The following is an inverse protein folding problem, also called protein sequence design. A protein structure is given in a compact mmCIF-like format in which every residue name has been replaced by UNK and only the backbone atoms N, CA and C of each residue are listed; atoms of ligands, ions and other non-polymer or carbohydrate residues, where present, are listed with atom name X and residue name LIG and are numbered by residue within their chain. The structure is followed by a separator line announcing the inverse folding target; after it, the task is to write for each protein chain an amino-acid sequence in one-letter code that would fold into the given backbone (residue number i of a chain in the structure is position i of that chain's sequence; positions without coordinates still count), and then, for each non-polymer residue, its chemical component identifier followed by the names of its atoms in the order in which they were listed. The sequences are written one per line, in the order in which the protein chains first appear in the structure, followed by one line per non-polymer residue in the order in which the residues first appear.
data_IF_248750729024
#
_entry.id   IF_248750729024
#
_cell.length_a   1.000
_cell.length_b   1.000
_cell.length_c   1.000
_cell.angle_alpha   90.00
_cell.angle_beta   90.00
_cell.angle_gamma   90.00
#
_symmetry.space_group_name_H-M   'P 1'
#
loop_
_entity.id
_entity.type
_entity.pdbx_description
1 polymer ?
#
# COMPACT_ATOMS: atom_id res chain seq x y z
N UNK A 1 0.18 8.22 19.15
CA UNK A 1 1.06 8.62 18.73
C UNK A 1 0.83 8.62 16.64
N UNK A 2 1.30 8.98 15.82
CA UNK A 2 0.90 9.25 14.25
C UNK A 2 2.97 9.27 14.23
N UNK A 3 3.09 8.39 13.63
CA UNK A 3 4.60 8.70 12.84
C UNK A 3 4.31 7.64 11.47
N UNK A 4 5.01 8.35 10.60
CA UNK A 4 5.79 7.56 9.28
C UNK A 4 6.41 6.79 9.86
N UNK A 5 7.38 5.98 8.92
CA UNK A 5 8.34 4.98 9.00
C UNK A 5 9.31 5.64 9.77
N UNK A 6 9.99 6.81 8.88
CA UNK A 6 11.23 7.33 8.71
C UNK A 6 11.37 8.57 10.37
N UNK A 7 9.98 8.51 10.39
CA UNK A 7 10.22 9.02 11.97
C UNK A 7 9.82 8.41 13.07
N UNK A 8 9.63 6.83 13.10
CA UNK A 8 10.09 5.96 14.28
C UNK A 8 11.39 5.90 14.65
N UNK A 9 12.14 5.67 13.82
CA UNK A 9 13.79 5.91 13.58
C UNK A 9 14.37 6.37 14.87
N UNK A 10 13.73 7.64 14.85
CA UNK A 10 14.15 9.30 15.31
C UNK A 10 13.63 9.38 16.73
N UNK A 11 12.49 8.36 16.99
CA UNK A 11 11.56 8.62 18.04
C UNK A 11 11.41 7.64 19.26
N UNK A 12 12.24 6.29 18.44
CA UNK A 12 12.15 5.69 19.41
C UNK A 12 13.14 5.35 20.90
N UNK A 13 11.95 5.85 21.84
CA UNK A 13 12.72 6.15 23.58
C UNK A 13 12.83 4.58 24.24
N UNK A 14 14.05 4.69 24.53
CA UNK A 14 14.76 3.46 25.52
C UNK A 14 14.39 3.38 26.76
N UNK A 15 13.63 2.23 27.43
CA UNK A 15 13.13 2.24 28.48
C UNK A 15 11.48 1.77 29.32
N UNK A 16 10.90 2.34 28.02
CA UNK A 16 9.54 1.54 27.92
C UNK A 16 9.54 -0.10 28.28
N UNK A 17 8.66 -0.18 29.00
CA UNK A 17 7.98 -1.93 29.21
C UNK A 17 7.26 -2.53 28.01
N UNK A 18 6.82 -1.36 27.22
CA UNK A 18 6.38 -1.86 26.03
C UNK A 18 5.98 -1.13 24.48
N UNK A 19 6.43 -1.54 23.35
CA UNK A 19 6.11 -1.13 22.10
C UNK A 19 4.95 -1.73 21.66
N UNK A 20 3.97 -0.79 21.18
CA UNK A 20 2.83 -1.07 20.53
C UNK A 20 2.48 -0.56 19.25
N UNK A 21 2.78 -1.50 17.46
CA UNK A 21 2.48 -0.53 16.38
C UNK A 21 1.24 -0.80 16.11
N UNK A 22 0.25 -0.20 15.62
CA UNK A 22 -0.90 -0.61 14.72
C UNK A 22 -0.81 -0.01 13.17
N UNK A 23 -1.47 -0.14 12.61
CA UNK A 23 -1.37 0.25 10.99
C UNK A 23 -2.21 -0.63 10.17
N UNK A 24 -2.61 -0.10 9.10
CA UNK A 24 -3.76 -0.76 7.95
C UNK A 24 -3.55 -2.21 7.45
N UNK A 25 -1.55 -2.33 7.50
CA UNK A 25 -0.80 -2.90 6.26
C UNK A 25 0.12 -3.91 7.26
N UNK A 26 0.43 -4.98 7.32
CA UNK A 26 0.61 -5.80 7.78
C UNK A 26 2.45 -5.86 7.62
N UNK A 27 2.80 -5.39 6.57
CA UNK A 27 4.08 -4.94 6.29
C UNK A 27 4.43 -3.94 6.86
N UNK A 28 4.03 -2.67 7.05
CA UNK A 28 3.72 -1.27 7.90
C UNK A 28 4.47 -1.81 9.68
N UNK A 29 3.31 -2.16 9.93
CA UNK A 29 3.53 -3.04 11.65
C UNK A 29 4.86 -4.24 11.68
N UNK A 30 4.83 -5.24 10.72
CA UNK A 30 6.46 -5.98 10.44
C UNK A 30 7.52 -5.17 11.20
N UNK A 31 7.84 -4.17 9.49
CA UNK A 31 8.69 -3.63 9.17
C UNK A 31 8.95 -2.67 10.62
N UNK A 32 7.51 -1.84 11.50
CA UNK A 32 8.19 -1.59 12.58
C UNK A 32 8.50 -1.73 13.96
N UNK A 33 7.73 -2.73 13.82
CA UNK A 33 8.57 -4.22 15.17
C UNK A 33 10.24 -4.47 14.86
N UNK A 34 10.44 -4.97 13.50
CA UNK A 34 12.03 -5.16 13.51
C UNK A 34 12.98 -4.32 13.59
N UNK A 35 12.05 -2.74 13.14
CA UNK A 35 13.33 -1.29 14.08
C UNK A 35 13.14 -1.52 15.08
N UNK A 36 12.14 -1.73 15.90
CA UNK A 36 12.02 -1.47 17.46
C UNK A 36 13.01 -2.94 18.34
N UNK A 37 12.90 -3.86 17.77
CA UNK A 37 13.71 -4.97 18.02
C UNK A 37 15.21 -4.96 17.69
N UNK A 38 15.25 -4.47 16.71
CA UNK A 38 17.31 -4.10 16.15
C UNK A 38 17.51 -2.58 17.13
N UNK A 39 16.34 -1.97 17.73
CA UNK A 39 17.21 -0.60 18.39
C UNK A 39 17.13 -1.67 19.91
N UNK A 40 16.07 -2.62 20.15
CA UNK A 40 16.34 -2.93 21.55
C UNK A 40 17.29 -4.18 21.67
N UNK A 41 17.70 -4.66 20.92
CA UNK A 41 18.46 -5.94 20.72
C UNK A 41 20.17 -5.39 20.67
N UNK A 42 20.27 -4.08 21.29
CA UNK A 42 21.32 -3.96 20.99
C UNK A 42 22.78 -4.92 21.61
N UNK A 43 22.08 -5.41 22.72
CA UNK A 43 23.07 -6.02 23.94
C UNK A 43 22.24 -7.92 24.21
N UNK A 44 21.04 -8.00 23.54
CA UNK A 44 20.54 -9.26 24.21
C UNK A 44 19.59 -9.94 23.32
N UNK A 45 20.45 -11.85 23.01
CA UNK A 45 20.38 -12.27 21.66
C UNK A 45 18.74 -13.26 22.03
N UNK A 46 18.11 -13.34 22.98
CA UNK A 46 16.63 -14.15 23.61
C UNK A 46 15.20 -13.49 23.41
N UNK A 47 15.00 -12.77 22.05
CA UNK A 47 13.33 -12.73 21.59
C UNK A 47 12.80 -13.98 21.45
N UNK A 48 11.61 -14.12 22.76
CA UNK A 48 10.42 -15.29 22.80
C UNK A 48 9.86 -14.46 21.62
N UNK A 49 8.91 -14.85 20.48
CA UNK A 49 8.20 -14.91 19.55
C UNK A 49 7.12 -16.09 20.07
N UNK A 50 5.69 -14.88 20.63
CA UNK A 50 4.18 -15.60 20.70
C UNK A 50 3.68 -15.77 19.78
N UNK A 51 3.42 -16.49 18.60
CA UNK A 51 2.70 -16.39 17.45
C UNK A 51 1.24 -16.79 17.57
N UNK A 52 0.75 -16.24 16.87
CA UNK A 52 -1.08 -16.54 16.75
C UNK A 52 -1.59 -15.38 16.90
N UNK A 53 -2.53 -15.18 16.64
CA UNK A 53 -3.33 -13.38 16.59
C UNK A 53 -3.95 -13.42 17.99
N UNK A 54 -4.21 -14.57 18.88
CA UNK A 54 -4.68 -14.85 20.46
C UNK A 54 -3.62 -15.27 21.24
N UNK A 55 -2.84 -15.24 21.62
CA UNK A 55 -1.63 -15.54 22.64
C UNK A 55 -2.23 -15.25 23.81
N UNK A 56 -2.28 -16.69 24.43
CA UNK A 56 -2.89 -16.92 25.98
C UNK A 56 -2.18 -16.20 26.76
N UNK A 57 -2.88 -15.80 27.50
CA UNK A 57 -2.71 -14.87 28.33
C UNK A 57 -1.61 -15.58 29.85
N UNK A 58 -1.70 -16.91 30.08
CA UNK A 58 -0.90 -17.72 30.84
C UNK A 58 0.45 -17.84 29.62
N UNK A 59 0.49 -17.97 28.59
CA UNK A 59 1.41 -18.13 27.72
C UNK A 59 2.44 -16.93 27.94
N UNK A 60 1.26 -15.55 27.79
CA UNK A 60 2.39 -14.26 27.86
C UNK A 60 3.11 -14.22 29.52
N UNK A 61 2.04 -14.86 30.21
CA UNK A 61 3.03 -14.75 31.91
C UNK A 61 3.99 -15.60 31.51
N UNK A 62 4.09 -16.95 31.15
CA UNK A 62 4.97 -17.67 30.86
C UNK A 62 6.15 -17.29 30.14
N UNK A 63 5.90 -16.31 29.10
CA UNK A 63 7.12 -15.85 28.12
C UNK A 63 8.14 -14.42 28.93
N UNK A 64 6.91 -13.64 29.92
CA UNK A 64 7.41 -12.69 30.80
C UNK A 64 7.85 -13.34 32.09
N UNK A 65 7.60 -13.78 32.53
CA UNK A 65 8.22 -14.86 34.28
C UNK A 65 9.36 -15.38 34.09
N UNK A 66 10.00 -15.72 32.61
CA UNK A 66 11.28 -16.71 32.87
C UNK A 66 12.48 -15.40 32.61
N UNK A 67 13.33 -16.26 34.14
CA UNK A 67 14.57 -15.00 33.97
C UNK A 67 15.35 -15.33 32.74
N UNK A 68 15.97 -14.21 32.31
CA UNK A 68 17.19 -14.02 31.52
C UNK A 68 18.25 -14.78 32.13
N UNK A 69 18.52 -15.63 31.92
CA UNK A 69 20.13 -16.27 32.14
C UNK A 69 21.47 -15.54 31.90
N UNK A 70 21.56 -14.36 31.26
CA UNK A 70 22.28 -13.33 31.10
C UNK A 70 21.99 -11.62 31.88
N UNK A 71 20.97 -11.92 32.83
CA UNK A 71 20.76 -11.11 33.39
C UNK A 71 20.11 -9.94 32.48
N UNK A 72 19.02 -9.23 32.73
CA UNK A 72 18.53 -8.29 31.66
C UNK A 72 16.71 -8.55 31.48
N UNK A 73 15.87 -7.31 30.67
CA UNK A 73 14.80 -7.51 30.58
C UNK A 73 14.46 -8.97 29.68
N UNK A 74 13.65 -9.77 29.79
CA UNK A 74 13.25 -10.51 28.17
C UNK A 74 12.40 -9.31 27.38
N UNK A 75 12.79 -9.93 26.30
CA UNK A 75 12.16 -9.20 25.01
C UNK A 75 11.14 -10.38 24.24
N UNK A 76 9.74 -9.88 24.22
CA UNK A 76 8.27 -10.85 24.06
C UNK A 76 7.73 -10.07 22.85
N UNK A 77 7.77 -11.05 21.98
CA UNK A 77 7.54 -10.32 20.88
C UNK A 77 5.90 -10.98 20.14
N UNK A 78 4.53 -10.22 20.00
CA UNK A 78 3.74 -10.49 19.95
C UNK A 78 3.48 -10.15 18.57
N UNK A 79 3.35 -10.93 17.41
CA UNK A 79 3.06 -10.49 15.91
C UNK A 79 1.74 -10.59 15.41
N UNK A 80 1.21 -9.28 15.04
CA UNK A 80 -0.33 -9.74 14.51
C UNK A 80 -1.53 -10.04 15.53
N UNK A 81 -1.33 -9.52 16.70
CA UNK A 81 -2.62 -9.73 17.61
C UNK A 81 -3.79 -9.12 17.18
N UNK A 82 -4.97 -9.72 17.48
CA UNK A 82 -6.25 -9.73 16.82
C UNK A 82 -7.26 -9.42 18.42
N UNK A 83 -7.41 -7.91 18.72
CA UNK A 83 -8.20 -8.02 20.24
C UNK A 83 -9.68 -8.33 19.61
N UNK A 84 -9.78 -7.99 18.10
CA UNK A 84 -11.22 -8.57 17.97
C UNK A 84 -11.94 -10.30 18.69
N UNK A 85 -10.81 -10.81 18.61
CA UNK A 85 -10.54 -12.22 18.89
C UNK A 85 -10.61 -12.85 20.34
N UNK A 86 -10.33 -11.79 21.20
CA UNK A 86 -10.52 -11.93 22.76
C UNK A 86 -11.51 -11.66 23.30
N UNK A 87 -11.97 -12.36 24.14
CA UNK A 87 -13.34 -12.02 25.28
C UNK A 87 -13.10 -10.65 25.54
N UNK A 88 -13.98 -9.91 26.15
CA UNK A 88 -13.95 -8.60 26.76
C UNK A 88 -12.70 -8.77 28.56
N UNK A 89 -12.81 -10.14 28.80
CA UNK A 89 -12.46 -10.47 30.22
C UNK A 89 -10.93 -11.12 29.51
N UNK A 90 -10.24 -11.68 28.74
CA UNK A 90 -9.55 -12.09 28.33
C UNK A 90 -8.69 -10.39 27.94
N UNK A 91 -8.99 -9.84 26.96
CA UNK A 91 -8.31 -8.56 26.54
C UNK A 91 -8.40 -7.83 28.23
N UNK A 92 -8.68 -7.99 29.65
CA UNK A 92 -8.44 -7.07 30.35
C UNK A 92 -7.30 -7.38 31.28
N UNK A 93 -7.83 -8.87 31.00
CA UNK A 93 -6.44 -9.97 31.74
C UNK A 93 -5.00 -9.57 30.93
N UNK A 94 -4.98 -9.50 29.75
CA UNK A 94 -3.91 -9.15 28.79
C UNK A 94 -3.31 -7.54 29.52
N UNK A 95 -4.80 -7.11 29.16
CA UNK A 95 -3.62 -5.21 30.06
C UNK A 95 -3.34 -5.41 31.09
N UNK A 96 -3.96 -6.21 32.37
CA UNK A 96 -3.28 -6.36 33.74
C UNK A 96 -1.86 -7.14 33.68
N UNK A 97 -1.67 -8.03 32.49
CA UNK A 97 -0.74 -8.78 32.70
C UNK A 97 0.26 -7.74 32.14
N UNK A 98 0.00 -7.15 31.25
CA UNK A 98 1.28 -5.91 30.14
C UNK A 98 1.60 -4.90 31.44
N UNK A 99 0.86 -4.53 32.23
CA UNK A 99 0.48 -3.68 33.47
C UNK A 99 1.80 -4.15 34.56
N UNK A 100 1.76 -5.29 34.64
CA UNK A 100 2.13 -6.10 36.40
C UNK A 100 3.59 -6.50 35.80
N UNK A 101 3.89 -6.23 34.21
CA UNK A 101 5.29 -7.32 33.66
C UNK A 101 6.53 -6.43 33.93
N UNK A 102 7.19 -5.92 35.33
CA UNK A 102 8.34 -5.02 35.32
C UNK A 102 9.73 -5.50 34.88
N UNK A 103 9.66 -7.38 34.39
CA UNK A 103 10.88 -7.92 33.61
C UNK A 103 10.64 -7.94 32.44
N UNK A 104 10.10 -7.93 31.56
CA UNK A 104 9.89 -8.23 30.08
C UNK A 104 10.20 -6.48 29.15
N UNK A 105 10.26 -6.61 27.90
CA UNK A 105 9.78 -5.74 27.09
C UNK A 105 9.01 -6.29 26.06
N UNK A 106 7.70 -5.67 25.99
CA UNK A 106 6.76 -5.97 24.66
C UNK A 106 7.03 -5.77 23.57
N UNK A 107 6.98 -6.01 22.56
CA UNK A 107 6.98 -5.63 20.90
C UNK A 107 5.84 -6.57 20.54
N UNK A 108 4.68 -5.63 20.54
CA UNK A 108 2.95 -6.11 20.08
C UNK A 108 3.03 -5.58 18.86
N UNK A 109 2.36 -6.13 17.79
CA UNK A 109 1.80 -5.43 16.35
C UNK A 109 0.45 -5.81 16.30
N UNK A 110 -0.18 -4.95 15.47
CA UNK A 110 -1.61 -5.29 15.23
C UNK A 110 -1.76 -4.53 13.81
N UNK A 111 -2.83 -5.35 13.19
CA UNK A 111 -3.59 -4.57 11.84
C UNK A 111 -5.27 -4.60 12.29
N UNK A 112 -5.45 -2.81 11.88
CA UNK A 112 -6.46 -2.62 11.73
C UNK A 112 -7.06 -1.88 11.11
N UNK A 113 -8.67 -2.37 10.76
CA UNK A 113 -9.36 -1.82 9.31
C UNK A 113 -9.05 -0.59 9.49
N UNK A 114 -8.96 -0.01 7.91
CA UNK A 114 -8.93 1.59 7.23
C UNK A 114 -10.29 1.94 6.29
N UNK A 115 -10.49 2.76 6.72
CA UNK A 115 -12.03 3.48 5.89
C UNK A 115 -11.61 4.57 5.67
N UNK A 116 -11.88 5.05 4.20
CA UNK A 116 -11.75 6.30 3.86
C UNK A 116 -10.46 7.02 4.14
N UNK A 117 -9.41 6.41 4.19
CA UNK A 117 -7.55 6.75 4.76
C UNK A 117 -7.38 7.45 6.01
N UNK A 118 -8.50 6.47 6.83
CA UNK A 118 -8.05 6.73 8.32
C UNK A 118 -8.27 5.44 8.85
N UNK A 119 -7.43 5.33 10.04
CA UNK A 119 -7.73 3.81 10.83
C UNK A 119 -9.03 4.01 11.76
N UNK A 120 -10.20 2.81 11.62
CA UNK A 120 -11.17 2.69 12.34
C UNK A 120 -10.93 1.49 13.13
N UNK A 121 -10.26 1.77 14.37
CA UNK A 121 -10.21 0.45 15.37
C UNK A 121 -11.26 0.38 15.41
N UNK A 122 -11.77 -1.06 15.94
CA UNK A 122 -12.97 -1.75 16.78
C UNK A 122 -13.16 -1.51 18.44
N UNK A 123 -14.12 -1.82 19.23
CA UNK A 123 -14.23 -1.42 20.43
C UNK A 123 -13.54 -1.86 21.58
N UNK A 124 -12.52 -3.09 20.69
CA UNK A 124 -11.54 -4.18 21.42
C UNK A 124 -9.91 -3.56 20.78
N UNK A 125 -9.91 -3.29 19.54
CA UNK A 125 -8.91 -2.60 18.92
C UNK A 125 -8.60 -1.30 20.28
N UNK A 126 -9.44 -0.11 20.35
CA UNK A 126 -9.95 0.50 20.95
C UNK A 126 -9.30 0.56 22.12
N UNK A 127 -9.77 -0.09 23.57
CA UNK A 127 -9.01 -0.62 24.13
C UNK A 127 -8.01 -1.50 24.62
N UNK A 128 -7.16 -1.78 23.70
CA UNK A 128 -6.33 -2.27 24.23
C UNK A 128 -5.11 -1.28 23.22
N UNK A 129 -5.42 -0.32 22.19
CA UNK A 129 -4.45 0.67 21.86
C UNK A 129 -4.57 1.74 23.38
N UNK A 130 -5.73 2.13 24.19
CA UNK A 130 -5.63 3.20 24.99
C UNK A 130 -5.06 2.61 26.13
N UNK A 131 -5.03 1.20 26.65
CA UNK A 131 -4.26 0.25 27.35
C UNK A 131 -2.75 0.93 27.28
N UNK A 132 -2.30 0.35 25.77
CA UNK A 132 -0.73 0.75 25.57
C UNK A 132 -0.19 1.68 25.49
N UNK A 133 -1.08 3.19 25.26
CA UNK A 133 -0.62 4.28 25.44
C UNK A 133 -0.36 4.98 26.87
N UNK A 134 -1.14 4.24 28.44
CA UNK A 134 -0.65 4.27 28.95
C UNK A 134 0.60 3.48 29.57
N UNK A 135 0.66 2.39 29.42
CA UNK A 135 1.96 1.48 29.46
C UNK A 135 3.22 1.64 28.56
N UNK A 136 3.25 2.51 27.42
CA UNK A 136 4.47 2.73 27.10
C UNK A 136 4.49 3.01 25.66
N UNK A 137 5.30 2.59 24.66
CA UNK A 137 5.00 3.89 23.37
C UNK A 137 3.80 2.86 22.56
N UNK A 138 2.97 3.52 22.69
CA UNK A 138 2.13 3.07 21.19
C UNK A 138 2.14 4.34 20.04
N UNK A 139 2.42 3.40 18.67
CA UNK A 139 2.36 4.28 17.52
C UNK A 139 1.73 3.66 16.63
N UNK A 140 0.58 4.41 16.18
CA UNK A 140 0.33 4.13 14.69
C UNK A 140 1.24 5.18 13.53
N UNK A 141 1.35 3.57 12.43
CA UNK A 141 1.69 3.61 11.29
C UNK A 141 1.12 3.88 10.32
N UNK A 142 1.64 5.34 9.30
CA UNK A 142 0.99 5.58 8.36
C UNK A 142 1.60 4.71 7.42
N UNK A 143 0.24 4.57 5.99
CA UNK A 143 0.93 4.12 4.63
C UNK A 143 1.57 5.67 4.54
N UNK A 144 3.13 5.28 4.10
CA UNK A 144 3.93 6.42 3.11
C UNK A 144 3.06 6.70 1.54
N UNK A 145 2.40 8.10 1.59
CA UNK A 145 2.57 8.41 0.33
C UNK A 145 3.05 9.95 0.02
N UNK A 146 2.82 10.22 -1.69
CA UNK A 146 3.28 11.01 -2.47
C UNK A 146 5.04 11.25 -1.95
N UNK A 147 4.94 12.68 -1.52
CA UNK A 147 6.76 13.00 -1.29
C UNK A 147 7.45 12.00 -0.37
N UNK A 148 6.50 11.65 0.66
CA UNK A 148 7.14 10.64 1.59
C UNK A 148 7.78 9.20 0.91
N UNK A 149 6.87 8.57 0.01
CA UNK A 149 7.30 7.39 -0.47
C UNK A 149 8.62 7.74 -1.47
N UNK A 150 8.79 8.91 -2.31
CA UNK A 150 9.45 9.50 -2.77
C UNK A 150 10.92 9.41 -2.22
N UNK A 151 11.25 9.96 -1.00
CA UNK A 151 12.05 10.61 0.08
C UNK A 151 12.31 8.85 0.21
N UNK A 152 11.31 7.96 0.48
CA UNK A 152 11.93 5.96 1.00
C UNK A 152 12.59 5.79 -0.16
N UNK A 153 12.06 6.08 -1.56
CA UNK A 153 12.93 5.42 -2.23
C UNK A 153 14.07 5.95 -2.76
N UNK A 154 14.20 7.38 -2.31
CA UNK A 154 15.64 7.68 -2.46
C UNK A 154 16.82 7.46 -1.65
N UNK A 155 16.10 7.12 -0.08
CA UNK A 155 16.73 6.67 0.87
C UNK A 155 17.16 4.71 0.65
N UNK A 156 16.30 4.16 0.19
CA UNK A 156 16.86 2.83 -0.79
C UNK A 156 17.68 2.87 -1.48
N UNK A 157 17.88 3.78 -2.73
CA UNK A 157 18.44 3.60 -4.06
C UNK A 157 19.90 4.18 -3.09
N UNK A 158 20.54 5.37 -2.08
CA UNK A 158 21.53 5.35 -1.32
C UNK A 158 21.92 3.83 -0.92
N UNK A 159 21.05 3.55 0.26
CA UNK A 159 21.47 2.38 0.69
C UNK A 159 21.79 1.25 0.02
N UNK A 160 21.39 1.25 -1.34
CA UNK A 160 21.89 0.72 -2.71
C UNK A 160 23.24 1.10 -3.26
N UNK A 161 24.08 1.89 -2.79
CA UNK A 161 24.84 2.90 -3.47
C UNK A 161 24.61 3.80 -4.90
N UNK A 162 23.48 3.82 -4.77
CA UNK A 162 23.08 4.57 -6.47
C UNK A 162 22.39 5.71 -6.18
N UNK A 163 21.78 6.36 -6.55
CA UNK A 163 21.00 8.22 -6.98
C UNK A 163 19.94 7.84 -7.83
N UNK A 164 19.23 8.34 -7.54
CA UNK A 164 17.96 8.63 -8.54
C UNK A 164 18.58 10.04 -9.44
N UNK A 165 18.34 10.39 -10.98
CA UNK A 165 18.53 11.69 -11.67
C UNK A 165 17.35 11.83 -11.44
N UNK A 166 17.01 13.26 -11.55
CA UNK A 166 16.19 14.42 -11.61
C UNK A 166 14.29 13.76 -12.33
N UNK A 167 13.64 13.16 -11.97
CA UNK A 167 12.50 12.33 -12.07
C UNK A 167 12.22 11.08 -11.98
N UNK A 168 13.60 10.90 -11.68
CA UNK A 168 13.24 9.06 -11.91
C UNK A 168 12.76 7.91 -11.32
N UNK A 169 12.44 8.83 -9.57
CA UNK A 169 11.59 8.28 -8.33
C UNK A 169 10.22 8.67 -8.77
N UNK A 170 9.70 9.63 -9.65
CA UNK A 170 8.38 9.89 -9.88
C UNK A 170 8.02 9.14 -11.16
N UNK A 171 8.85 8.68 -11.86
CA UNK A 171 8.76 7.63 -12.76
C UNK A 171 8.35 6.23 -12.33
N UNK A 172 9.25 6.40 -11.59
CA UNK A 172 9.32 4.83 -10.87
C UNK A 172 7.88 4.55 -9.91
N UNK A 173 7.12 5.34 -9.01
CA UNK A 173 6.17 5.47 -8.29
C UNK A 173 4.77 5.46 -9.39
N UNK A 174 4.74 6.18 -11.04
CA UNK A 174 4.70 6.22 -11.60
C UNK A 174 4.06 4.80 -12.33
N UNK A 175 4.89 3.52 -12.12
CA UNK A 175 5.24 2.18 -12.68
C UNK A 175 4.61 1.24 -12.06
N UNK A 176 5.39 1.30 -10.34
CA UNK A 176 5.11 0.73 -9.37
C UNK A 176 3.99 0.96 -8.42
N UNK A 177 3.35 2.26 -8.67
CA UNK A 177 2.52 2.51 -7.33
C UNK A 177 3.14 2.61 -5.83
N UNK A 178 2.35 2.23 -5.01
CA UNK A 178 2.58 2.34 -3.86
C UNK A 178 2.91 1.46 -2.61
N UNK A 179 3.01 0.18 -3.61
CA UNK A 179 3.36 -1.27 -2.88
C UNK A 179 5.07 -0.75 -2.58
N UNK A 180 5.34 -0.70 -1.07
CA UNK A 180 6.60 -0.79 -1.33
C UNK A 180 7.47 -1.61 -1.04
N UNK A 181 7.25 -3.36 -1.09
CA UNK A 181 7.71 -4.37 -1.20
C UNK A 181 8.30 -4.14 -2.86
N UNK A 182 7.48 -3.87 -3.53
CA UNK A 182 7.33 -3.54 -5.49
C UNK A 182 8.71 -2.92 -5.48
N UNK A 183 8.40 -1.36 -4.88
CA UNK A 183 9.11 -0.34 -5.22
C UNK A 183 10.89 -0.34 -4.77
N UNK A 184 10.71 -0.88 -3.35
CA UNK A 184 11.69 -1.46 -2.52
C UNK A 184 12.48 -2.43 -4.01
N UNK A 185 12.14 -3.49 -3.96
CA UNK A 185 12.71 -4.50 -4.93
C UNK A 185 13.21 -3.94 -6.36
N UNK A 186 12.52 -2.89 -6.83
CA UNK A 186 12.35 -2.34 -8.04
C UNK A 186 13.77 -0.97 -8.32
N UNK A 187 14.22 -0.36 -6.64
CA UNK A 187 15.16 0.17 -6.20
C UNK A 187 16.25 -0.72 -6.62
N UNK A 188 16.24 -1.73 -5.84
CA UNK A 188 17.27 -2.95 -5.62
C UNK A 188 17.96 -3.29 -7.12
N UNK A 189 16.71 -3.59 -8.29
CA UNK A 189 17.41 -3.68 -9.47
C UNK A 189 18.03 -2.77 -10.06
N UNK A 190 17.25 -1.53 -9.84
CA UNK A 190 17.89 -0.47 -10.93
C UNK A 190 18.89 -0.16 -10.64
N UNK A 191 19.43 0.44 -9.58
CA UNK A 191 20.40 0.42 -8.26
C UNK A 191 21.52 -0.39 -9.07
N UNK A 192 21.78 -1.97 -9.22
CA UNK A 192 21.72 -3.20 -10.09
C UNK A 192 22.24 -2.65 -11.45
N UNK A 193 21.68 -2.63 -11.81
CA UNK A 193 21.59 -2.31 -13.64
C UNK A 193 22.28 -0.44 -13.46
N UNK A 194 22.17 0.31 -12.96
CA UNK A 194 22.76 1.20 -13.50
C UNK A 194 24.72 0.91 -12.12
N UNK A 195 24.72 0.06 -12.33
CA UNK A 195 26.71 -0.32 -11.49
C UNK A 195 26.56 0.54 -10.30
N UNK A 196 25.61 0.34 -9.27
CA UNK A 196 25.57 1.57 -8.72
C UNK A 196 25.66 2.88 -8.31
N UNK A 197 25.34 3.27 -9.50
CA UNK A 197 25.54 5.13 -10.31
C UNK A 197 24.32 5.26 -9.88
N UNK A 198 23.83 6.32 -10.94
CA UNK A 198 22.88 7.13 -11.34
C UNK A 198 22.04 5.86 -12.21
N UNK A 199 20.46 6.29 -11.02
CA UNK A 199 19.14 5.52 -12.17
C UNK A 199 18.65 6.43 -12.84
N UNK A 200 18.46 6.48 -13.89
CA UNK A 200 17.93 7.42 -15.05
C UNK A 200 16.24 7.17 -15.07
N UNK A 201 15.44 7.94 -15.40
CA UNK A 201 13.85 8.32 -16.02
C UNK A 201 14.06 6.82 -17.18
N UNK A 202 14.84 7.09 -17.82
CA UNK A 202 14.82 6.24 -19.24
C UNK A 202 14.98 4.52 -18.53
N UNK A 203 15.38 4.15 -17.79
CA UNK A 203 16.04 2.50 -17.31
C UNK A 203 14.77 2.42 -16.40
N UNK A 204 14.42 2.74 -15.65
CA UNK A 204 12.74 3.37 -15.15
C UNK A 204 11.96 2.60 -16.50
N UNK A 205 11.98 3.37 -17.33
CA UNK A 205 11.07 3.22 -18.32
C UNK A 205 11.65 1.76 -19.39
N UNK A 206 12.30 1.27 -19.67
CA UNK A 206 12.91 0.20 -19.64
C UNK A 206 12.69 -1.15 -19.65
N UNK A 207 13.09 -1.07 -18.09
CA UNK A 207 13.21 -2.32 -16.86
C UNK A 207 12.15 -2.40 -15.62
N UNK A 208 11.98 -0.98 -15.55
CA UNK A 208 11.09 -1.30 -14.60
C UNK A 208 10.03 -1.94 -14.64
N UNK A 209 9.43 -2.59 -13.58
CA UNK A 209 8.13 -3.50 -13.44
C UNK A 209 6.89 -2.27 -13.74
N UNK A 210 6.05 -3.00 -14.38
CA UNK A 210 4.90 -1.87 -14.79
C UNK A 210 3.48 -2.61 -13.84
N UNK A 211 2.63 -2.20 -12.91
CA UNK A 211 1.48 -2.66 -12.48
C UNK A 211 0.36 -2.60 -13.59
N UNK A 212 -0.38 -3.32 -13.59
CA UNK A 212 -1.78 -3.89 -14.58
C UNK A 212 -2.58 -2.30 -14.32
N UNK A 213 -2.47 -1.43 -13.51
CA UNK A 213 -3.01 -0.10 -13.32
C UNK A 213 -2.01 0.88 -14.40
N UNK A 214 -0.81 1.12 -13.69
CA UNK A 214 -0.27 1.78 -14.79
C UNK A 214 -0.59 1.54 -16.59
N UNK A 215 0.04 0.21 -16.80
CA UNK A 215 -0.16 -0.44 -17.92
C UNK A 215 -1.63 -0.37 -18.43
N UNK A 216 -2.52 -0.21 -18.02
CA UNK A 216 -3.96 -0.04 -18.59
C UNK A 216 -4.56 1.67 -18.11
N UNK A 217 -3.81 2.20 -17.77
CA UNK A 217 -3.66 3.38 -17.67
C UNK A 217 -3.07 4.22 -18.87
N UNK A 218 -2.02 3.81 -19.51
CA UNK A 218 -1.60 4.07 -20.39
C UNK A 218 -1.97 3.69 -21.88
N UNK A 219 -2.46 2.40 -21.64
CA UNK A 219 -3.30 1.97 -23.10
C UNK A 219 -4.88 3.22 -22.72
N UNK A 220 -5.22 3.51 -21.98
CA UNK A 220 -6.24 4.92 -22.34
C UNK A 220 -5.65 5.84 -22.51
N UNK A 221 -4.59 6.33 -22.49
CA UNK A 221 -3.64 7.79 -23.34
C UNK A 221 -3.53 7.41 -24.51
N UNK A 222 -3.24 5.74 -25.12
CA UNK A 222 -2.67 5.42 -26.35
C UNK A 222 -4.18 5.55 -26.88
N UNK A 223 -5.53 5.60 -26.57
CA UNK A 223 -6.74 5.68 -27.39
C UNK A 223 -6.87 6.56 -27.57
N UNK A 224 -6.77 7.59 -26.30
CA UNK A 224 -7.02 8.94 -26.17
C UNK A 224 -6.59 9.86 -27.44
N UNK A 225 -5.12 9.29 -27.94
CA UNK A 225 -4.12 9.83 -28.45
C UNK A 225 -4.17 9.56 -29.90
N UNK A 226 -5.38 8.62 -30.61
CA UNK A 226 -5.09 7.94 -31.54
C UNK A 226 -4.41 6.59 -32.02
N UNK A 227 -3.70 6.17 -31.17
CA UNK A 227 -2.76 5.35 -31.35
C UNK A 227 -3.50 3.84 -31.05
N UNK A 228 -4.78 3.63 -31.21
CA UNK A 228 -5.57 2.14 -31.07
C UNK A 228 -4.62 0.73 -31.36
N UNK A 229 -3.58 0.93 -32.24
CA UNK A 229 -3.08 -0.40 -32.98
C UNK A 229 -1.67 -0.34 -31.81
N UNK A 230 -0.93 0.80 -31.00
CA UNK A 230 -0.36 0.21 -29.77
C UNK A 230 -1.12 -0.01 -28.58
N UNK A 231 -2.31 0.16 -28.36
CA UNK A 231 -2.79 0.02 -27.46
C UNK A 231 -3.25 -1.46 -27.42
N UNK A 232 -3.54 -1.83 -28.52
CA UNK A 232 -3.77 -3.46 -28.96
C UNK A 232 -2.27 -4.33 -28.80
N UNK A 233 -1.61 -3.67 -29.20
CA UNK A 233 -0.08 -4.62 -28.88
C UNK A 233 0.03 -4.33 -27.74
N UNK A 234 -0.18 -3.44 -26.81
CA UNK A 234 0.12 -3.85 -25.42
C UNK A 234 -0.88 -4.38 -24.78
N UNK A 235 -2.55 -4.61 -25.00
CA UNK A 235 -3.83 -5.57 -24.86
C UNK A 235 -2.84 -7.23 -24.60
N UNK A 236 -2.17 -7.31 -26.09
CA UNK A 236 -1.76 -8.57 -26.60
C UNK A 236 -0.29 -8.90 -25.31
N UNK A 237 0.49 -7.90 -25.25
CA UNK A 237 1.53 -7.96 -24.29
C UNK A 237 1.19 -8.57 -23.04
N UNK A 238 -0.46 -8.15 -22.21
CA UNK A 238 -0.46 -8.08 -20.90
C UNK A 238 -1.30 -9.44 -21.08
N UNK A 239 -1.83 -9.69 -21.83
CA UNK A 239 -2.65 -11.28 -22.15
C UNK A 239 -1.82 -12.54 -22.09
N UNK A 240 -0.16 -12.05 -22.83
CA UNK A 240 1.22 -12.66 -23.05
C UNK A 240 1.20 -13.34 -21.71
N UNK A 241 1.65 -12.49 -20.93
CA UNK A 241 2.15 -12.09 -19.70
C UNK A 241 0.82 -12.54 -18.45
N UNK A 242 -0.27 -13.49 -19.15
CA UNK A 242 -0.96 -14.18 -18.26
C UNK A 242 -1.86 -13.60 -17.26
N UNK A 243 -1.89 -11.99 -17.76
CA UNK A 243 -3.29 -11.35 -16.34
C UNK A 243 -4.23 -11.96 -17.26
N UNK A 244 -5.44 -11.93 -16.40
CA UNK A 244 -6.84 -12.36 -16.68
C UNK A 244 -7.45 -11.01 -17.25
N UNK A 245 -8.30 -11.48 -18.34
CA UNK A 245 -9.10 -10.33 -18.92
C UNK A 245 -9.97 -9.88 -17.94
N UNK A 246 -10.57 -10.46 -17.31
CA UNK A 246 -11.83 -9.38 -16.27
C UNK A 246 -10.80 -8.71 -15.42
N UNK A 247 -9.34 -9.37 -14.90
CA UNK A 247 -8.86 -8.14 -14.09
C UNK A 247 -8.51 -6.81 -14.92
N UNK A 248 -7.69 -6.75 -16.16
CA UNK A 248 -7.23 -6.46 -16.83
C UNK A 248 -8.74 -5.48 -17.60
N UNK A 249 -9.60 -5.57 -17.42
CA UNK A 249 -11.21 -4.83 -17.89
C UNK A 249 -11.49 -4.29 -16.63
N UNK A 250 -11.34 -5.03 -15.31
CA UNK A 250 -11.12 -3.99 -13.94
C UNK A 250 -10.72 -2.93 -14.06
N UNK A 251 -9.39 -3.30 -14.14
CA UNK A 251 -7.89 -2.43 -14.06
C UNK A 251 -8.93 -0.72 -14.99
N UNK A 252 -9.26 -1.34 -16.54
CA UNK A 252 -10.05 -0.27 -17.39
C UNK A 252 -10.71 0.47 -16.79
N UNK A 253 -11.95 -0.38 -16.54
CA UNK A 253 -13.47 0.40 -15.81
C UNK A 253 -12.76 1.41 -14.80
N UNK A 254 -11.90 0.97 -13.65
CA UNK A 254 -11.51 1.57 -12.61
C UNK A 254 -10.92 3.25 -13.59
N UNK A 255 -9.99 3.28 -14.61
CA UNK A 255 -9.13 4.44 -15.26
C UNK A 255 -10.05 5.19 -15.96
N UNK A 256 -11.29 4.49 -16.46
CA UNK A 256 -12.18 5.43 -17.26
C UNK A 256 -13.55 5.92 -16.56
N UNK A 257 -13.51 5.30 -15.28
CA UNK A 257 -14.89 6.08 -13.73
C UNK A 257 -13.86 7.05 -13.32
N UNK A 258 -12.25 6.81 -13.34
CA UNK A 258 -11.29 8.12 -12.68
C UNK A 258 -11.59 9.35 -13.57
N UNK A 259 -11.08 8.63 -14.72
CA UNK A 259 -11.86 10.16 -16.30
C UNK A 259 -13.10 10.96 -15.63
N UNK A 260 -13.95 9.96 -15.41
CA UNK A 260 -15.14 10.54 -15.49
C UNK A 260 -15.73 11.46 -14.45
N UNK A 261 -15.29 10.62 -12.90
CA UNK A 261 -15.22 11.78 -12.09
C UNK A 261 -14.86 12.62 -11.61
N UNK A 262 -13.13 12.69 -12.39
CA UNK A 262 -12.86 14.31 -12.56
C UNK A 262 -13.00 15.06 -13.30
N UNK A 263 -14.11 14.75 -14.65
CA UNK A 263 -14.41 15.86 -15.44
C UNK A 263 -15.60 16.17 -14.77
N UNK A 264 -16.59 15.35 -14.06
CA UNK A 264 -17.91 15.91 -13.30
C UNK A 264 -17.34 16.65 -11.81
N UNK A 265 -16.01 16.60 -11.61
CA UNK A 265 -15.67 17.56 -10.35
C UNK A 265 -14.97 18.89 -11.10
N UNK A 266 -14.41 18.81 -12.26
CA UNK A 266 -14.01 20.15 -12.70
C UNK A 266 -15.35 20.93 -13.41
N UNK A 267 -16.47 20.42 -14.08
CA UNK A 267 -17.50 20.94 -14.31
C UNK A 267 -18.38 21.42 -13.25
N UNK A 268 -18.13 21.06 -11.81
CA UNK A 268 -18.87 21.40 -10.75
C UNK A 268 -17.96 22.43 -9.66
N UNK A 269 -16.86 22.53 -10.30
CA UNK A 269 -15.72 23.29 -9.77
C UNK A 269 -15.19 23.04 -8.01
N UNK A 270 -15.07 21.53 -8.84
CA UNK A 270 -14.78 20.84 -7.37
C UNK A 270 -13.24 20.61 -7.74
N UNK A 271 -12.05 20.59 -6.39
CA UNK A 271 -11.01 20.29 -5.98
C UNK A 271 -10.94 18.55 -6.29
N UNK A 272 -9.79 18.55 -7.18
CA UNK A 272 -9.58 17.10 -7.01
C UNK A 272 -9.44 16.26 -5.40
N UNK A 273 -9.36 17.32 -4.49
CA UNK A 273 -9.41 16.28 -2.59
C UNK A 273 -10.61 16.10 -2.71
N UNK A 274 -11.80 17.18 -3.31
CA UNK A 274 -13.11 16.96 -3.06
C UNK A 274 -13.95 15.58 -3.72
N UNK A 275 -12.90 15.60 -5.26
CA UNK A 275 -13.65 14.37 -5.73
C UNK A 275 -12.83 12.96 -5.18
N UNK A 276 -11.56 13.10 -4.11
CA UNK A 276 -11.15 12.01 -3.64
C UNK A 276 -11.94 11.85 -2.47
N UNK A 277 -12.42 12.94 -1.87
CA UNK A 277 -13.07 12.26 -0.79
C UNK A 277 -14.74 12.34 -0.71
N UNK A 278 -14.92 12.26 -1.94
CA UNK A 278 -16.64 12.17 -2.44
C UNK A 278 -16.60 10.91 -2.85
N UNK A 279 -15.26 10.06 -3.28
CA UNK A 279 -15.79 9.01 -3.78
C UNK A 279 -14.83 7.98 -3.36
N UNK A 280 -14.22 8.31 -2.16
CA UNK A 280 -13.47 7.37 -0.96
C UNK A 280 -11.75 6.78 -1.46
N UNK A 281 -11.08 7.82 -2.58
CA UNK A 281 -10.01 7.44 -3.06
C UNK A 281 -9.06 7.33 -1.70
N UNK A 282 -7.96 6.46 -1.33
CA UNK A 282 -7.03 6.15 -0.57
C UNK A 282 -5.87 5.78 -1.18
N UNK A 283 -5.06 6.15 -0.73
CA UNK A 283 -3.27 6.22 -0.89
C UNK A 283 -3.00 7.44 -1.20
N UNK A 284 -2.27 7.40 -2.51
CA UNK A 284 -1.69 8.01 -2.98
C UNK A 284 -2.60 8.87 -4.50
N UNK A 285 -3.93 9.09 -3.77
CA UNK A 285 -4.92 9.41 -4.66
C UNK A 285 -4.35 10.67 -5.60
N UNK A 286 -3.80 11.69 -4.73
CA UNK A 286 -3.11 12.76 -5.65
C UNK A 286 -2.54 12.62 -6.65
N UNK A 287 -1.79 11.71 -6.54
CA UNK A 287 -0.48 11.65 -7.97
C UNK A 287 -1.48 10.87 -8.99
N UNK A 288 -2.31 10.01 -8.83
CA UNK A 288 -3.44 9.52 -9.76
C UNK A 288 -4.36 10.47 -10.37
N UNK A 289 -5.20 10.92 -9.79
CA UNK A 289 -5.89 12.38 -10.18
C UNK A 289 -5.53 13.31 -11.10
N UNK A 290 -4.21 13.79 -10.49
CA UNK A 290 -3.23 14.79 -11.29
C UNK A 290 -3.09 14.67 -12.59
N UNK A 291 -2.70 13.22 -13.00
CA UNK A 291 -2.09 11.96 -13.91
C UNK A 291 -3.46 12.07 -15.02
N UNK A 292 -4.69 11.62 -14.04
CA UNK A 292 -5.68 11.76 -14.83
C UNK A 292 -6.56 12.81 -15.50
N UNK A 293 -6.29 14.24 -15.05
CA UNK A 293 -6.95 15.40 -15.12
C UNK A 293 -6.19 15.48 -16.63
N UNK A 294 -5.26 15.62 -17.16
CA UNK A 294 -4.96 15.98 -18.52
C UNK A 294 -5.25 14.75 -19.75
N UNK A 295 -5.78 14.02 -19.02
CA UNK A 295 -6.91 12.85 -20.24
C UNK A 295 -7.64 13.17 -19.95
N UNK A 296 -9.08 13.19 -19.02
CA UNK A 296 -10.12 13.91 -18.82
C UNK A 296 -10.59 15.02 -19.24
N UNK A 297 -9.58 16.28 -19.18
CA UNK A 297 -9.68 17.34 -20.19
C UNK A 297 -10.22 17.37 -21.21
N UNK A 298 -9.49 16.19 -22.08
CA UNK A 298 -9.60 15.59 -23.48
C UNK A 298 -11.43 15.29 -24.08
N UNK A 299 -11.56 14.78 -23.28
CA UNK A 299 -12.94 14.14 -23.51
C UNK A 299 -14.20 15.14 -23.06
N UNK A 300 -15.32 14.88 -23.20
CA UNK A 300 -16.89 15.33 -23.13
C UNK A 300 -17.88 14.28 -22.14
N UNK A 301 -18.21 14.75 -21.77
CA UNK A 301 -18.84 14.03 -20.27
C UNK A 301 -19.54 12.63 -21.77
N UNK A 302 -20.31 12.84 -22.55
CA UNK A 302 -21.23 11.85 -23.32
C UNK A 302 -20.56 10.47 -23.70
N UNK A 303 -18.87 10.76 -24.22
CA UNK A 303 -18.01 10.39 -24.33
C UNK A 303 -17.80 9.57 -23.50
N UNK A 304 -17.44 9.62 -22.60
CA UNK A 304 -16.70 9.29 -21.03
C UNK A 304 -18.07 8.19 -20.97
N UNK A 305 -19.76 8.38 -20.57
CA UNK A 305 -21.01 7.87 -20.51
C UNK A 305 -20.58 6.53 -21.72
N UNK A 306 -20.03 6.66 -22.71
CA UNK A 306 -20.06 5.65 -23.67
C UNK A 306 -19.34 4.66 -23.67
N UNK A 307 -17.75 4.83 -23.85
CA UNK A 307 -16.77 4.40 -22.98
C UNK A 307 -16.95 3.36 -21.53
N UNK A 308 -17.93 4.06 -20.62
CA UNK A 308 -18.08 3.40 -19.37
C UNK A 308 -18.62 2.29 -19.80
N UNK A 309 -20.23 2.40 -20.90
CA UNK A 309 -20.93 1.89 -21.22
C UNK A 309 -20.33 0.29 -22.09
N UNK A 310 -19.47 0.83 -22.84
CA UNK A 310 -18.77 -0.65 -24.08
C UNK A 310 -17.69 -1.18 -23.03
N UNK A 311 -17.05 -1.00 -21.62
CA UNK A 311 -16.97 -1.40 -20.90
C UNK A 311 -17.63 -2.17 -19.84
N UNK A 312 -18.68 -1.89 -19.51
CA UNK A 312 -20.14 -2.44 -18.96
C UNK A 312 -20.14 -3.89 -19.63
N UNK A 313 -20.47 -3.46 -20.96
CA UNK A 313 -20.79 -4.54 -22.10
C UNK A 313 -19.71 -5.54 -21.47
N UNK A 314 -18.71 -5.12 -22.20
CA UNK A 314 -17.00 -6.08 -22.25
C UNK A 314 -17.27 -6.96 -20.91
N UNK A 315 -17.29 -6.62 -19.65
CA UNK A 315 -17.44 -7.58 -18.41
C UNK A 315 -18.58 -7.93 -18.22
N UNK A 316 -19.81 -7.81 -18.52
CA UNK A 316 -20.67 -9.19 -19.22
C UNK A 316 -20.38 -9.80 -19.84
N UNK A 317 -20.06 -9.60 -20.86
CA UNK A 317 -19.81 -10.56 -22.53
C UNK A 317 -18.45 -12.06 -22.05
N UNK A 318 -17.96 -10.91 -20.92
CA UNK A 318 -16.25 -11.62 -20.89
C UNK A 318 -17.04 -12.94 -19.64
N UNK A 319 -17.87 -12.73 -18.63
CA UNK A 319 -18.69 -13.43 -17.73
C UNK A 319 -19.80 -14.10 -18.05
N UNK A 320 -20.53 -14.22 -19.18
CA UNK A 320 -21.80 -15.16 -19.77
C UNK A 320 -21.23 -15.47 -21.02
N UNK A 321 -20.36 -14.95 -22.22
CA UNK A 321 -20.19 -15.27 -23.36
C UNK A 321 -19.09 -17.08 -23.24
N UNK A 322 -19.25 -17.21 -24.30
CA UNK A 322 -18.55 -18.42 -25.10
C UNK A 322 -17.54 -17.81 -25.81
N UNK A 323 -17.85 -16.84 -26.02
CA UNK A 323 -16.53 -16.30 -27.17
C UNK A 323 -14.99 -16.00 -26.77
N UNK A 324 -13.98 -15.97 -27.61
CA UNK A 324 -12.68 -15.82 -27.28
C UNK A 324 -12.38 -14.51 -26.53
N UNK A 325 -12.17 -14.57 -25.50
CA UNK A 325 -11.87 -13.47 -24.50
C UNK A 325 -10.83 -12.55 -25.40
N UNK A 326 -9.83 -12.99 -25.67
CA UNK A 326 -8.70 -11.91 -26.15
C UNK A 326 -9.76 -10.99 -27.51
N UNK A 327 -10.31 -11.82 -28.39
CA UNK A 327 -11.38 -10.94 -29.67
C UNK A 327 -12.41 -9.84 -28.66
N UNK A 328 -12.61 -10.54 -27.87
CA UNK A 328 -13.61 -9.37 -26.89
C UNK A 328 -13.06 -7.93 -26.52
N UNK A 329 -12.17 -8.14 -25.96
CA UNK A 329 -11.41 -7.45 -25.40
C UNK A 329 -10.91 -6.63 -26.89
N UNK A 330 -10.18 -7.12 -27.99
CA UNK A 330 -10.01 -6.56 -29.10
C UNK A 330 -10.87 -5.33 -29.46
N UNK A 331 -12.06 -6.10 -29.49
CA UNK A 331 -13.26 -5.83 -30.48
C UNK A 331 -13.47 -4.20 -29.37
N UNK A 332 -13.22 -3.91 -28.18
CA UNK A 332 -13.71 -3.02 -27.19
C UNK A 332 -12.88 -2.08 -27.18
N UNK A 333 -11.93 -2.83 -26.99
CA UNK A 333 -10.54 -1.50 -27.40
C UNK A 333 -10.70 -0.57 -28.83
N UNK A 334 -11.16 -1.40 -30.03
CA UNK A 334 -11.55 -0.61 -31.21
C UNK A 334 -12.77 0.10 -30.69
N UNK A 335 -13.97 0.11 -30.19
CA UNK A 335 -14.80 0.57 -29.76
C UNK A 335 -14.70 1.72 -28.90
N UNK A 336 -14.32 1.35 -27.93
CA UNK A 336 -13.38 2.42 -27.00
C UNK A 336 -12.50 3.78 -27.79
N UNK A 337 -11.65 3.58 -29.14
CA UNK A 337 -11.04 4.15 -29.62
C UNK A 337 -11.85 5.05 -30.29
N UNK A 338 -12.99 4.86 -30.72
CA UNK A 338 -13.89 5.31 -31.36
C UNK A 338 -14.57 6.45 -30.74
N UNK A 339 -15.45 5.70 -29.91
CA UNK A 339 -15.94 6.36 -28.88
C UNK A 339 -15.19 8.19 -28.04
N UNK A 340 -14.10 7.63 -28.11
CA UNK A 340 -13.28 8.60 -27.68
C UNK A 340 -13.05 10.28 -28.60
N UNK A 341 -12.64 9.83 -29.85
CA UNK A 341 -12.64 10.31 -30.74
C UNK A 341 -13.98 11.31 -31.40
N UNK A 342 -15.17 10.75 -31.00
CA UNK A 342 -16.58 11.33 -31.53
C UNK A 342 -16.91 12.89 -30.06
#
# INVERSE_FOLDING_TARGET
MLYSENELNKRLKAGCGLYYFYASDEALVHNAAQKALKFLNQDDPETTVLDGPTPAVEEIVLAAGTISFFGGRRLVLMPLVRPSTYSDKDLQELCDTLSDTENAIFVMTSVVEESYGKLRPGKREQKLISCCEKLGYCVQINKPTGAALQAMARDWAKESGAVFAPGAENTLLTRCGDDQFLLKNEVEKLAALANYGTITPQMVGEIGTVTLDADTFDMVKLLTGGQADKAQQKLKTLLALQNDPIMITGALIANYLDLYRVLLGRRSRRSLADVAKDFGYKGNWNYRLNNTERTASRFKRGQLERCLHILQKLDTDLKSSKLDAELLMQKALCELALAGRA
#
